data_IF_927602205898
#
_entry.id   IF_927602205898
#
_cell.length_a   1.000
_cell.length_b   1.000
_cell.length_c   1.000
_cell.angle_alpha   90.00
_cell.angle_beta   90.00
_cell.angle_gamma   90.00
#
_symmetry.space_group_name_H-M   'P 1'
#
loop_
_entity.id
_entity.type
_entity.pdbx_description
1 polymer ?
#
# COMPACT_ATOMS: atom_id res chain seq x y z
N UNK A 1 17.87 -5.33 26.24
CA UNK A 1 16.74 -5.87 26.56
C UNK A 1 16.94 -6.10 28.60
N UNK A 2 15.71 -5.22 28.81
CA UNK A 2 15.47 -5.47 30.22
C UNK A 2 14.99 -6.53 30.47
N UNK A 3 15.19 -7.40 31.22
CA UNK A 3 13.96 -8.66 31.44
C UNK A 3 12.55 -8.31 32.30
N UNK A 4 11.68 -9.00 31.88
CA UNK A 4 10.49 -8.79 31.99
C UNK A 4 9.33 -7.46 31.56
N UNK A 5 10.22 -6.57 30.88
CA UNK A 5 9.01 -5.41 30.11
C UNK A 5 9.11 -5.74 28.60
N UNK A 6 10.16 -6.25 28.15
CA UNK A 6 10.11 -6.42 26.88
C UNK A 6 9.09 -7.79 25.99
N UNK A 7 8.36 -7.86 25.09
CA UNK A 7 7.03 -8.70 24.42
C UNK A 7 8.68 -9.64 23.92
N UNK A 8 8.31 -10.83 23.84
CA UNK A 8 8.98 -12.12 23.04
C UNK A 8 9.02 -11.59 21.26
N UNK A 9 10.33 -11.32 21.13
CA UNK A 9 10.58 -11.02 19.62
C UNK A 9 10.49 -12.22 19.00
N UNK A 10 10.00 -12.65 18.03
CA UNK A 10 10.13 -13.46 17.28
C UNK A 10 9.99 -13.85 15.64
N UNK A 11 9.96 -14.70 14.68
CA UNK A 11 10.06 -14.71 13.44
C UNK A 11 8.95 -14.42 13.09
N UNK A 12 7.60 -13.69 12.19
CA UNK A 12 6.95 -13.66 12.07
C UNK A 12 6.69 -13.32 10.05
N UNK A 13 5.73 -14.03 10.04
CA UNK A 13 4.89 -14.18 8.91
C UNK A 13 4.00 -13.31 8.22
N UNK A 14 4.62 -12.84 7.31
CA UNK A 14 3.33 -11.50 6.95
C UNK A 14 3.13 -12.02 5.23
N UNK A 15 1.72 -11.94 5.47
CA UNK A 15 1.05 -12.28 4.29
C UNK A 15 -0.08 -10.86 3.57
N UNK A 16 0.57 -10.64 2.34
CA UNK A 16 0.20 -9.17 1.46
C UNK A 16 -0.83 -9.90 0.59
N UNK A 17 -2.31 -8.52 1.00
CA UNK A 17 -3.26 -9.18 -0.22
C UNK A 17 -2.98 -9.45 -1.51
N UNK A 18 -1.50 -8.71 -2.19
CA UNK A 18 -0.56 -9.04 -3.64
C UNK A 18 -0.75 -10.23 -3.31
N UNK A 19 -0.61 -11.29 -2.53
CA UNK A 19 0.16 -12.47 -2.21
C UNK A 19 1.79 -12.61 -1.96
N UNK A 20 2.23 -11.68 -1.93
CA UNK A 20 3.88 -11.91 -1.25
C UNK A 20 3.46 -12.20 -0.03
N UNK A 21 5.00 -13.12 -0.06
CA UNK A 21 4.54 -13.37 1.51
C UNK A 21 6.30 -13.40 2.13
N UNK A 22 6.36 -12.60 3.43
CA UNK A 22 8.48 -11.79 3.58
C UNK A 22 7.85 -12.43 5.31
N UNK A 23 9.16 -12.91 5.39
CA UNK A 23 9.34 -13.20 7.12
C UNK A 23 10.22 -11.57 7.71
N UNK A 24 9.57 -11.03 8.38
CA UNK A 24 9.75 -10.05 9.38
C UNK A 24 9.83 -10.73 10.64
N UNK A 25 10.94 -9.74 11.78
CA UNK A 25 10.98 -10.16 13.02
C UNK A 25 9.92 -9.61 13.61
N UNK A 26 8.62 -9.96 14.72
CA UNK A 26 7.21 -9.58 15.24
C UNK A 26 6.94 -9.91 16.37
N UNK A 27 6.18 -9.78 16.82
CA UNK A 27 6.11 -10.13 18.32
C UNK A 27 4.72 -11.37 18.10
N UNK A 28 4.53 -10.72 16.77
CA UNK A 28 2.54 -11.93 16.55
C UNK A 28 3.75 -12.46 15.29
N UNK A 29 3.04 -13.95 15.47
CA UNK A 29 3.53 -14.77 14.45
C UNK A 29 2.69 -14.72 12.89
N UNK A 30 1.52 -14.16 12.95
CA UNK A 30 0.80 -13.74 11.68
C UNK A 30 0.51 -12.55 11.01
N UNK A 31 0.97 -12.18 10.38
CA UNK A 31 0.25 -10.49 9.91
C UNK A 31 -0.45 -10.69 8.61
N UNK A 32 -1.26 -9.91 8.48
CA UNK A 32 -2.00 -9.95 7.40
C UNK A 32 -2.04 -8.50 6.78
N UNK A 33 -1.79 -8.14 6.09
CA UNK A 33 -0.99 -6.40 5.51
C UNK A 33 -1.99 -6.25 4.32
N UNK A 34 -2.68 -5.25 4.03
CA UNK A 34 -3.22 -4.98 2.97
C UNK A 34 -2.43 -4.38 1.78
N UNK A 35 -1.49 -4.12 2.00
CA UNK A 35 -0.27 -3.49 0.84
C UNK A 35 0.69 -3.05 1.24
N UNK A 36 2.32 -4.07 0.80
CA UNK A 36 3.62 -4.05 0.93
C UNK A 36 4.36 -3.41 -0.24
N UNK A 37 5.62 -3.37 -0.09
CA UNK A 37 6.43 -2.59 -1.10
C UNK A 37 6.14 -2.86 -2.56
N UNK A 38 5.69 -4.44 -2.58
CA UNK A 38 5.73 -4.53 -3.98
C UNK A 38 4.67 -3.99 -4.77
N UNK A 39 3.48 -3.21 -3.84
CA UNK A 39 2.20 -3.22 -4.48
C UNK A 39 2.05 -2.05 -3.78
N UNK A 40 2.53 -1.14 -3.38
CA UNK A 40 2.17 0.02 -2.96
C UNK A 40 2.32 1.19 -3.51
N UNK A 41 1.67 1.79 -4.02
CA UNK A 41 1.92 2.91 -5.13
C UNK A 41 2.87 3.49 -5.02
N UNK A 42 3.46 4.10 -3.77
CA UNK A 42 4.69 4.79 -4.08
C UNK A 42 6.05 3.99 -4.22
N UNK A 43 5.90 2.73 -4.04
CA UNK A 43 7.49 2.05 -4.38
C UNK A 43 7.25 1.32 -5.99
N UNK A 44 6.03 1.54 -6.38
CA UNK A 44 5.60 1.05 -8.08
C UNK A 44 6.08 2.18 -8.96
N UNK A 45 5.88 3.33 -8.45
CA UNK A 45 5.96 4.43 -9.09
C UNK A 45 4.79 4.66 -10.24
N UNK A 46 4.08 4.03 -10.02
CA UNK A 46 2.07 4.41 -10.88
C UNK A 46 1.88 5.26 -9.87
N UNK A 47 1.95 6.58 -9.55
CA UNK A 47 1.18 7.33 -9.48
C UNK A 47 -0.49 6.94 -10.37
N UNK A 48 -1.71 6.89 -9.96
CA UNK A 48 -2.80 6.80 -10.60
C UNK A 48 -2.67 8.37 -10.73
N UNK A 49 -2.55 8.63 -12.08
CA UNK A 49 -2.54 10.00 -13.31
C UNK A 49 -4.32 9.54 -12.73
N UNK A 50 -5.08 10.62 -11.73
CA UNK A 50 -5.96 11.48 -11.54
C UNK A 50 -6.23 11.94 -13.01
N UNK A 51 -6.38 10.97 -13.96
CA UNK A 51 -6.64 11.91 -15.70
C UNK A 51 -7.39 13.13 -14.97
N UNK A 52 -6.63 14.26 -15.36
CA UNK A 52 -7.09 15.57 -15.24
C UNK A 52 -8.26 15.91 -16.54
N UNK A 53 -9.04 14.47 -16.21
CA UNK A 53 -10.20 14.73 -17.38
C UNK A 53 -11.42 15.89 -16.62
N UNK A 54 -11.37 16.12 -15.95
CA UNK A 54 -12.03 17.35 -15.14
C UNK A 54 -12.26 18.77 -16.00
N UNK A 55 -11.73 19.27 -16.74
CA UNK A 55 -11.16 20.77 -17.05
C UNK A 55 -11.69 20.80 -18.31
N UNK A 56 -11.19 20.26 -19.48
CA UNK A 56 -11.32 20.06 -20.84
C UNK A 56 -12.33 19.73 -20.85
N UNK A 57 -13.19 18.32 -20.57
CA UNK A 57 -14.61 17.56 -20.86
C UNK A 57 -15.59 18.87 -20.52
N UNK A 58 -15.29 19.41 -19.13
CA UNK A 58 -16.19 20.38 -18.75
C UNK A 58 -16.31 21.71 -19.30
N UNK A 59 -15.31 22.10 -20.18
CA UNK A 59 -14.87 23.21 -20.77
C UNK A 59 -15.85 22.61 -22.16
N UNK A 60 -15.70 21.26 -22.83
CA UNK A 60 -16.29 21.09 -23.88
C UNK A 60 -17.66 21.18 -23.66
N UNK A 61 -17.96 20.78 -22.44
CA UNK A 61 -19.47 20.30 -22.69
C UNK A 61 -20.22 21.46 -21.59
N UNK A 62 -19.68 22.77 -21.49
CA UNK A 62 -20.29 24.03 -21.66
C UNK A 62 -20.23 24.85 -22.56
N UNK A 63 -19.16 24.81 -23.89
CA UNK A 63 -19.18 25.81 -25.09
C UNK A 63 -19.37 24.97 -26.00
N UNK A 64 -19.76 23.67 -26.04
CA UNK A 64 -20.38 23.20 -26.98
C UNK A 64 -19.55 23.22 -28.31
N UNK A 65 -18.76 23.15 -28.16
CA UNK A 65 -17.51 22.64 -29.29
C UNK A 65 -17.26 21.41 -29.31
N UNK A 66 -17.80 20.61 -29.91
CA UNK A 66 -17.40 19.07 -30.22
C UNK A 66 -15.48 19.25 -30.76
#
# INVERSE_FOLDING_TARGET
MQEKIHPKYGEARVVCGCGNTFTTGSVKKELRVDVCSKCHPFFTGQQRTVAARGRIEKFNKRYGQE
#
